data_IF_544777481265
#
_entry.id   IF_544777481265
#
_cell.length_a   1.000
_cell.length_b   1.000
_cell.length_c   1.000
_cell.angle_alpha   90.00
_cell.angle_beta   90.00
_cell.angle_gamma   90.00
#
_symmetry.space_group_name_H-M   'P 1'
#
loop_
_entity.id
_entity.type
_entity.pdbx_description
1 polymer ?
#
# COMPACT_ATOMS: atom_id res chain seq x y z
N UNK A 1 27.74 3.92 -1.19
CA UNK A 1 26.42 4.50 -1.97
C UNK A 1 25.21 4.21 -1.69
N UNK A 2 24.64 5.04 -0.99
CA UNK A 2 23.06 4.44 -0.70
C UNK A 2 22.06 4.70 -1.72
N UNK A 3 22.26 3.33 -2.49
CA UNK A 3 21.10 3.34 -3.61
C UNK A 3 20.00 3.39 -3.04
N UNK A 4 18.79 4.48 -3.55
CA UNK A 4 17.68 4.61 -3.24
C UNK A 4 17.32 3.14 -4.33
N UNK A 5 15.95 3.17 -3.45
CA UNK A 5 14.75 2.32 -4.12
C UNK A 5 13.75 2.24 -4.22
N UNK A 6 12.95 1.59 -5.25
CA UNK A 6 11.45 2.28 -5.20
C UNK A 6 10.71 0.77 -5.55
N UNK A 7 9.86 0.00 -4.92
CA UNK A 7 9.08 -1.27 -4.81
C UNK A 7 7.65 -1.19 -5.29
N UNK A 8 6.68 -1.46 -6.16
CA UNK A 8 5.63 -1.98 -5.85
C UNK A 8 5.01 -3.33 -5.67
N UNK A 9 4.41 -3.65 -4.46
CA UNK A 9 3.89 -4.84 -4.22
C UNK A 9 2.13 -4.50 -4.94
N UNK A 10 2.15 -5.47 -5.87
CA UNK A 10 0.52 -5.54 -6.37
C UNK A 10 -0.48 -6.33 -5.36
N UNK A 11 -2.06 -5.99 -5.51
CA UNK A 11 -2.56 -7.25 -4.86
C UNK A 11 -2.53 -8.34 -4.75
N UNK A 12 -2.03 -9.21 -5.58
CA UNK A 12 -1.59 -10.59 -6.10
C UNK A 12 -0.14 -10.65 -5.70
N UNK A 13 0.59 -10.35 -4.77
CA UNK A 13 2.29 -10.20 -3.85
C UNK A 13 2.93 -10.16 -5.21
N UNK A 14 3.17 -9.50 -6.29
CA UNK A 14 3.90 -9.71 -6.79
C UNK A 14 4.49 -8.11 -6.82
N UNK A 15 6.28 -8.04 -6.89
CA UNK A 15 7.04 -7.05 -6.43
C UNK A 15 7.18 -6.58 -7.94
N UNK A 16 7.45 -5.28 -8.14
CA UNK A 16 7.77 -4.39 -9.51
C UNK A 16 8.79 -3.61 -8.98
N UNK A 17 9.71 -4.05 -8.96
CA UNK A 17 10.96 -2.80 -8.76
C UNK A 17 11.17 -1.18 -9.56
N UNK A 18 10.89 0.12 -9.06
CA UNK A 18 11.66 0.79 -9.91
C UNK A 18 9.84 1.13 -10.92
N UNK A 19 8.73 1.37 -10.25
CA UNK A 19 7.75 0.95 -11.44
C UNK A 19 7.51 2.41 -11.89
N UNK A 20 6.69 2.17 -12.79
CA UNK A 20 6.77 3.46 -13.72
C UNK A 20 5.30 4.00 -13.00
N UNK A 21 5.01 5.65 -13.53
CA UNK A 21 3.83 6.08 -13.20
C UNK A 21 2.17 5.44 -14.07
N UNK A 22 2.55 4.83 -14.64
CA UNK A 22 1.17 4.51 -15.51
C UNK A 22 1.29 2.68 -14.75
N UNK A 23 2.27 2.26 -13.91
CA UNK A 23 1.79 1.16 -13.15
C UNK A 23 1.18 1.33 -12.41
N UNK A 24 1.89 1.99 -11.61
CA UNK A 24 1.07 3.09 -10.22
C UNK A 24 -0.63 3.51 -10.08
N UNK A 25 -0.64 3.89 -11.30
CA UNK A 25 -1.81 4.20 -11.77
C UNK A 25 -3.02 3.00 -12.13
N UNK A 26 -2.46 2.06 -12.71
CA UNK A 26 -3.13 0.53 -12.96
C UNK A 26 -3.54 0.12 -11.74
N UNK A 27 -2.50 -0.29 -10.34
CA UNK A 27 -2.84 -0.95 -9.71
C UNK A 27 -3.99 -0.44 -8.75
N UNK A 28 -3.85 0.90 -9.01
CA UNK A 28 -4.65 1.57 -7.79
C UNK A 28 -6.03 2.06 -8.69
N UNK A 29 -6.19 2.24 -9.42
CA UNK A 29 -7.39 1.90 -10.24
C UNK A 29 -8.41 0.29 -10.31
N UNK A 30 -7.36 -0.37 -10.44
CA UNK A 30 -7.56 -1.99 -9.43
C UNK A 30 -8.17 -1.94 -8.27
N UNK A 31 -7.90 -1.71 -7.18
CA UNK A 31 -7.82 -1.18 -5.83
C UNK A 31 -9.47 -0.33 -5.77
N UNK A 32 -9.53 0.45 -6.30
CA UNK A 32 -10.96 1.27 -6.29
C UNK A 32 -11.57 1.34 -7.13
N UNK A 33 -12.00 0.01 -8.00
CA UNK A 33 -12.44 -1.02 -8.60
C UNK A 33 -13.44 -1.44 -7.94
N UNK A 34 -15.15 -1.46 -8.44
CA UNK A 34 -16.28 -2.17 -7.54
C UNK A 34 -15.69 -3.51 -7.63
N UNK A 35 -16.23 -4.22 -6.37
CA UNK A 35 -15.93 -5.60 -6.24
C UNK A 35 -16.61 -6.24 -7.63
N UNK A 36 -15.63 -7.12 -8.18
CA UNK A 36 -16.10 -8.02 -9.68
C UNK A 36 -16.96 -8.57 -8.72
N UNK A 37 -18.23 -9.10 -8.75
CA UNK A 37 -19.28 -9.95 -8.07
C UNK A 37 -18.48 -11.22 -8.76
N UNK A 38 -17.79 -11.65 -7.93
CA UNK A 38 -17.59 -12.85 -8.11
C UNK A 38 -18.49 -14.05 -7.19
N UNK A 39 -19.67 -14.50 -8.44
CA UNK A 39 -20.09 -15.17 -8.30
C UNK A 39 -20.24 -16.68 -6.79
N UNK A 40 -20.52 -16.41 -6.17
CA UNK A 40 -20.07 -16.71 -4.67
C UNK A 40 -21.05 -18.01 -4.89
N UNK A 41 -19.51 -18.94 -5.19
CA UNK A 41 -19.66 -20.66 -5.35
C UNK A 41 -19.68 -20.98 -4.26
N UNK A 42 -20.41 -21.98 -3.98
CA UNK A 42 -20.19 -22.45 -2.77
C UNK A 42 -20.64 -21.67 -1.35
N UNK A 43 -21.70 -21.83 -0.56
CA UNK A 43 -22.54 -23.21 -0.37
C UNK A 43 -21.39 -24.30 0.41
N UNK A 44 -20.89 -24.23 1.09
CA UNK A 44 -19.80 -25.45 2.04
C UNK A 44 -21.25 -25.19 3.20
N UNK A 45 -21.50 -26.28 2.63
CA UNK A 45 -22.33 -26.96 4.61
C UNK A 45 -21.37 -27.54 5.47
N UNK A 46 -20.83 -26.98 6.00
CA UNK A 46 -19.67 -27.44 6.73
C UNK A 46 -19.62 -26.91 8.12
N UNK A 47 -19.83 -27.16 9.37
CA UNK A 47 -19.89 -26.68 10.85
C UNK A 47 -18.77 -25.17 10.91
N UNK A 48 -19.66 -24.67 11.89
CA UNK A 48 -18.93 -23.50 12.95
C UNK A 48 -17.48 -23.54 12.87
N UNK A 49 -17.06 -22.74 12.25
CA UNK A 49 -15.64 -21.77 12.40
C UNK A 49 -16.05 -20.16 11.88
N UNK A 50 -16.23 -19.18 12.38
CA UNK A 50 -15.90 -17.95 11.48
C UNK A 50 -14.67 -18.22 11.02
N UNK A 51 -14.61 -18.26 9.49
CA UNK A 51 -13.49 -18.27 8.91
C UNK A 51 -12.94 -16.71 9.10
N UNK A 52 -11.23 -16.52 9.14
CA UNK A 52 -10.60 -14.92 9.55
C UNK A 52 -11.27 -14.38 8.00
N UNK A 53 -12.14 -13.21 8.57
CA UNK A 53 -12.69 -12.41 7.22
C UNK A 53 -11.65 -12.07 6.50
N UNK A 54 -11.56 -12.73 5.60
CA UNK A 54 -10.49 -12.14 4.23
C UNK A 54 -9.82 -10.70 4.26
N UNK A 55 -8.36 -10.68 4.52
CA UNK A 55 -7.89 -9.61 4.67
C UNK A 55 -8.60 -8.49 2.96
N UNK A 56 -9.35 -7.20 3.65
CA UNK A 56 -9.00 -6.72 2.02
C UNK A 56 -7.81 -6.37 1.27
N UNK A 57 -8.24 -6.56 -0.20
CA UNK A 57 -6.94 -6.71 -1.27
C UNK A 57 -6.24 -5.09 -0.89
N UNK A 58 -5.23 -5.35 -0.99
CA UNK A 58 -4.17 -3.80 -0.80
C UNK A 58 -3.18 -4.04 -1.33
N UNK A 59 -2.35 -3.12 -1.94
CA UNK A 59 -1.19 -2.88 -2.62
C UNK A 59 -0.03 -1.91 -1.62
N UNK A 60 0.97 -1.85 -1.70
CA UNK A 60 1.77 -1.38 -1.15
C UNK A 60 2.86 -0.70 -2.03
N UNK A 61 3.28 0.32 -1.75
CA UNK A 61 4.81 1.54 -2.10
C UNK A 61 5.34 1.68 -1.33
N UNK A 62 7.12 1.05 -1.64
CA UNK A 62 8.16 1.17 -0.59
C UNK A 62 9.35 1.66 -1.06
N UNK A 63 9.35 2.58 -0.63
CA UNK A 63 10.45 3.99 -0.96
C UNK A 63 11.47 3.71 0.52
N UNK A 64 12.62 3.23 -0.22
CA UNK A 64 14.19 3.33 1.16
C UNK A 64 15.50 3.20 0.50
N UNK A 65 16.21 3.11 1.30
CA UNK A 65 17.88 3.18 0.89
C UNK A 65 18.43 1.74 1.65
N UNK A 66 19.44 1.37 0.65
CA UNK A 66 19.75 0.17 1.24
C UNK A 66 20.35 -0.17 2.90
N UNK A 67 20.59 1.27 3.07
CA UNK A 67 21.42 1.58 4.74
C UNK A 67 20.45 2.75 5.10
N UNK A 68 19.54 2.98 5.18
CA UNK A 68 18.46 3.65 6.11
C UNK A 68 16.99 3.39 6.39
N UNK A 69 16.67 4.85 6.14
CA UNK A 69 14.93 5.12 6.49
C UNK A 69 14.44 3.78 5.34
N UNK A 70 13.25 3.76 5.09
CA UNK A 70 12.01 3.02 4.58
C UNK A 70 10.96 3.78 4.99
N UNK A 71 10.08 3.89 4.00
CA UNK A 71 8.75 4.57 3.89
C UNK A 71 7.79 3.44 3.29
N UNK A 72 6.62 3.20 3.79
CA UNK A 72 5.70 2.00 3.15
C UNK A 72 4.27 3.20 3.08
N UNK A 73 3.79 3.16 1.84
CA UNK A 73 2.60 3.45 1.87
C UNK A 73 1.64 1.88 1.19
N UNK A 74 0.66 1.82 1.96
CA UNK A 74 -0.17 0.78 1.56
C UNK A 74 -1.56 1.17 1.65
N UNK A 75 -2.45 0.94 0.66
CA UNK A 75 -3.73 1.22 0.02
C UNK A 75 -4.47 0.00 -0.10
N UNK A 76 -5.49 -0.35 0.43
CA UNK A 76 -6.46 -1.09 0.94
C UNK A 76 -7.87 -0.98 -0.02
N UNK A 77 -8.07 -1.75 -0.60
CA UNK A 77 -9.65 -1.98 -1.37
C UNK A 77 -10.27 -0.96 -0.70
N UNK A 78 -10.68 0.30 -1.17
CA UNK A 78 -12.23 0.80 -0.68
C UNK A 78 -11.43 2.42 0.10
N UNK A 79 -9.64 2.55 -0.24
CA UNK A 79 -9.72 4.00 -0.14
C UNK A 79 -8.46 3.96 1.67
N UNK A 80 -9.03 2.84 2.01
CA UNK A 80 -7.67 3.32 3.29
C UNK A 80 -6.31 2.96 3.09
N UNK A 81 -5.67 4.22 3.54
CA UNK A 81 -4.42 4.08 3.59
C UNK A 81 -3.39 3.98 4.64
N UNK A 82 -2.32 3.33 4.71
CA UNK A 82 -1.56 3.53 6.34
C UNK A 82 -0.42 4.09 5.29
N UNK A 83 0.27 4.71 6.16
CA UNK A 83 1.60 5.21 6.26
C UNK A 83 2.68 5.12 7.47
N UNK A 84 3.44 4.12 6.98
CA UNK A 84 4.51 3.34 8.10
C UNK A 84 6.00 4.01 7.39
N UNK A 85 7.04 4.19 8.69
CA UNK A 85 7.96 4.45 8.64
C UNK A 85 9.33 4.19 9.64
N UNK A 86 10.24 3.56 8.78
CA UNK A 86 11.18 2.47 9.42
C UNK A 86 12.51 2.78 9.32
N UNK A 87 13.03 2.44 10.50
CA UNK A 87 14.84 2.47 10.21
C UNK A 87 15.53 1.76 9.25
N UNK A 88 15.28 0.36 9.04
CA UNK A 88 15.83 -0.09 8.07
C UNK A 88 14.58 -0.67 7.16
N UNK A 89 15.12 -1.25 6.15
CA UNK A 89 14.51 -2.26 5.33
C UNK A 89 13.82 -3.64 6.06
N UNK A 90 14.25 -4.22 6.76
CA UNK A 90 13.89 -5.26 7.48
C UNK A 90 12.50 -5.07 8.27
N UNK A 91 12.33 -4.15 8.54
CA UNK A 91 10.94 -3.66 9.51
C UNK A 91 11.28 -4.21 10.91
N UNK A 92 12.79 -3.97 11.09
CA UNK A 92 13.11 -3.93 12.50
C UNK A 92 12.25 -2.73 14.00
N UNK A 93 12.11 -1.75 13.34
CA UNK A 93 12.25 -0.30 14.47
C UNK A 93 11.23 0.30 13.34
N UNK A 94 10.47 0.57 13.62
CA UNK A 94 9.35 1.44 13.37
C UNK A 94 9.70 2.50 14.12
N UNK A 95 9.73 3.76 13.33
CA UNK A 95 10.14 5.47 13.87
C UNK A 95 9.36 5.71 14.02
N UNK A 96 7.74 5.84 13.95
CA UNK A 96 6.78 6.47 14.31
C UNK A 96 5.64 5.33 14.17
N UNK A 97 4.25 5.45 15.15
CA UNK A 97 3.04 4.73 14.86
C UNK A 97 2.54 4.76 12.91
N UNK A 98 1.92 4.02 13.17
CA UNK A 98 1.49 4.13 11.94
C UNK A 98 0.55 4.92 11.81
N UNK A 99 0.70 5.94 10.61
CA UNK A 99 -0.67 6.92 10.23
C UNK A 99 -1.71 6.51 9.37
N UNK A 100 -2.43 7.13 9.51
CA UNK A 100 -3.87 6.51 8.82
C UNK A 100 -4.80 7.38 8.30
N UNK A 101 -5.57 7.52 6.97
CA UNK A 101 -6.63 7.98 6.46
C UNK A 101 -7.35 7.38 5.42
N UNK A 102 -8.88 7.99 4.75
CA UNK A 102 -9.28 7.47 4.04
C UNK A 102 -8.99 8.52 2.55
N UNK A 103 -8.86 7.86 1.27
CA UNK A 103 -8.49 9.10 0.61
C UNK A 103 -9.34 8.33 -0.89
N UNK A 104 -9.88 9.51 -1.76
CA UNK A 104 -10.23 8.84 -2.81
C UNK A 104 -9.26 8.62 -3.77
N UNK A 105 -9.79 8.02 -5.04
CA UNK A 105 -8.12 7.36 -6.40
C UNK A 105 -7.06 8.57 -6.74
N UNK A 106 -7.44 9.77 -6.75
CA UNK A 106 -6.87 10.79 -6.80
C UNK A 106 -5.74 11.40 -5.85
N UNK A 107 -6.34 11.03 -4.18
CA UNK A 107 -5.42 11.42 -3.60
C UNK A 107 -4.70 10.57 -2.82
N UNK A 108 -4.73 9.38 -3.33
CA UNK A 108 -4.08 8.07 -3.50
C UNK A 108 -3.19 8.36 -4.28
N UNK A 109 -3.52 8.58 -5.77
CA UNK A 109 -2.36 8.96 -6.61
C UNK A 109 -1.36 9.83 -6.74
N UNK A 110 -1.51 11.01 -5.97
CA UNK A 110 -0.80 11.81 -5.76
C UNK A 110 -0.17 11.74 -4.50
N UNK A 111 -0.66 10.62 -3.29
CA UNK A 111 0.42 10.36 -2.43
C UNK A 111 1.43 8.99 -3.02
N UNK A 112 1.17 8.33 -3.62
CA UNK A 112 2.44 7.61 -4.31
C UNK A 112 3.31 8.18 -6.16
N UNK A 113 2.65 9.09 -6.07
CA UNK A 113 3.40 9.80 -7.06
C UNK A 113 4.19 10.95 -5.91
N UNK A 114 4.08 11.16 -5.41
CA UNK A 114 5.22 12.11 -4.09
C UNK A 114 6.23 11.19 -3.53
N UNK A 115 5.97 9.47 -2.81
CA UNK A 115 6.57 8.56 -2.79
C UNK A 115 7.24 8.50 -3.57
N UNK A 116 7.21 8.07 -5.09
CA UNK A 116 8.19 7.88 -6.31
C UNK A 116 9.10 9.11 -6.68
N UNK A 117 8.37 10.05 -6.17
CA UNK A 117 9.50 11.53 -6.39
C UNK A 117 10.14 11.83 -5.36
N UNK A 118 10.36 10.99 -3.98
CA UNK A 118 11.22 11.00 -2.96
C UNK A 118 10.94 12.39 -2.32
N UNK A 119 9.57 12.73 -2.03
CA UNK A 119 8.96 14.05 -1.56
C UNK A 119 8.25 13.70 0.03
N UNK A 120 8.47 13.09 0.51
CA UNK A 120 8.10 12.16 2.01
C UNK A 120 7.98 13.33 2.98
N UNK A 121 8.79 14.49 2.99
CA UNK A 121 8.23 15.64 3.59
C UNK A 121 6.78 15.89 3.61
N UNK A 122 6.83 16.09 2.20
CA UNK A 122 5.01 16.39 2.37
C UNK A 122 4.05 15.56 2.27
N UNK A 123 4.33 14.35 2.07
CA UNK A 123 3.67 13.21 2.32
C UNK A 123 3.13 13.20 3.89
N UNK A 124 4.13 13.47 5.18
CA UNK A 124 4.37 13.74 6.74
C UNK A 124 3.33 14.93 7.08
N UNK A 125 3.20 16.06 6.17
CA UNK A 125 2.53 17.00 5.92
C UNK A 125 1.10 16.81 6.01
N UNK A 126 0.59 15.95 5.72
CA UNK A 126 -0.98 15.83 5.28
C UNK A 126 -1.69 15.32 6.51
N UNK A 127 -3.22 15.91 6.83
CA UNK A 127 -3.76 15.49 7.64
C UNK A 127 -3.85 14.11 7.83
N UNK A 128 -3.67 13.50 8.59
CA UNK A 128 -3.38 12.19 8.98
C UNK A 128 -4.60 11.82 10.42
N UNK A 129 -5.19 10.68 10.89
CA UNK A 129 -5.72 10.31 11.71
C UNK A 129 -5.10 9.51 12.48
#
# INVERSE_FOLDING_TARGET
MNQAWLTLTSMDGRDIAAPTEAQLTAVLAELYAAPRKTRSKAEAKGNGAPAPAAEPASAALRFGYDDGLMYVIEVSRGGAIRFEEWSDRDCELALAPPRRMSADLTLAQQLWSLMARRQVSRIRELDWH
#
